data_IF_167803057330
#
_entry.id   IF_167803057330
#
_cell.length_a   1.000
_cell.length_b   1.000
_cell.length_c   1.000
_cell.angle_alpha   90.00
_cell.angle_beta   90.00
_cell.angle_gamma   90.00
#
_symmetry.space_group_name_H-M   'P 1'
#
loop_
_entity.id
_entity.type
_entity.pdbx_description
1 polymer ?
#
# COMPACT_ATOMS: atom_id res chain seq x y z
N UNK A 1 15.81 10.30 1.71
CA UNK A 1 15.73 9.16 2.53
C UNK A 1 15.38 9.52 3.98
N UNK A 2 14.16 8.58 4.77
CA UNK A 2 13.90 8.23 6.18
C UNK A 2 15.00 8.34 7.07
N UNK A 3 14.99 9.01 8.29
CA UNK A 3 15.94 8.66 9.20
C UNK A 3 15.29 7.21 10.03
N UNK A 4 16.38 6.97 10.74
CA UNK A 4 15.69 4.99 11.48
C UNK A 4 14.18 5.78 12.33
N UNK A 5 14.12 6.92 13.34
CA UNK A 5 12.93 7.25 14.14
C UNK A 5 11.52 7.51 13.48
N UNK A 6 11.98 7.89 11.88
CA UNK A 6 10.62 7.44 11.15
C UNK A 6 10.62 6.51 10.36
N UNK A 7 11.11 6.31 10.07
CA UNK A 7 11.36 4.29 9.87
C UNK A 7 10.56 3.67 10.48
N UNK A 8 10.73 3.97 11.51
CA UNK A 8 10.13 3.41 12.90
C UNK A 8 8.33 3.46 12.90
N UNK A 9 8.17 5.05 12.86
CA UNK A 9 6.97 5.49 13.06
C UNK A 9 6.71 5.12 11.66
N UNK A 10 6.97 5.29 10.48
CA UNK A 10 6.24 4.59 9.32
C UNK A 10 5.86 3.01 9.72
N UNK A 11 6.47 2.18 10.48
CA UNK A 11 6.17 0.96 10.22
C UNK A 11 5.56 0.34 11.43
N UNK A 12 5.21 1.35 12.80
CA UNK A 12 4.12 1.23 13.72
C UNK A 12 2.88 2.04 12.51
N UNK A 13 2.61 2.65 12.26
CA UNK A 13 1.39 2.90 11.28
C UNK A 13 1.01 1.85 10.30
N UNK A 14 2.53 1.45 9.41
CA UNK A 14 1.49 0.30 8.84
C UNK A 14 1.15 -0.87 9.56
N UNK A 15 1.60 -0.95 10.82
CA UNK A 15 0.97 -2.21 11.65
C UNK A 15 -0.13 -1.73 12.27
N UNK A 16 -0.49 -0.49 12.61
CA UNK A 16 -2.00 0.20 13.03
C UNK A 16 -2.93 -0.41 11.71
N UNK A 17 -2.66 -0.39 10.69
CA UNK A 17 -3.23 -0.19 8.98
C UNK A 17 -3.69 -2.27 9.04
N UNK A 18 -2.65 -2.60 9.67
CA UNK A 18 -3.08 -4.11 9.37
C UNK A 18 -3.66 -4.25 10.77
N UNK A 19 -3.59 -3.94 11.96
CA UNK A 19 -4.24 -4.63 13.19
C UNK A 19 -6.41 -4.15 12.41
N UNK A 20 -6.08 -2.72 12.34
CA UNK A 20 -7.13 -1.89 11.72
C UNK A 20 -7.71 -3.24 10.62
N UNK A 21 -7.48 -3.72 9.68
CA UNK A 21 -7.95 -4.81 8.72
C UNK A 21 -8.22 -5.79 9.40
N UNK A 22 -7.19 -6.34 10.11
CA UNK A 22 -7.62 -7.78 11.26
C UNK A 22 -9.17 -7.46 11.51
N UNK A 23 -9.34 -6.75 12.29
CA UNK A 23 -10.45 -5.76 13.48
C UNK A 23 -11.84 -6.08 12.38
N UNK A 24 -11.65 -5.51 11.46
CA UNK A 24 -12.50 -5.06 10.65
C UNK A 24 -13.07 -6.47 10.08
N UNK A 25 -12.26 -7.60 9.75
CA UNK A 25 -12.87 -8.38 8.98
C UNK A 25 -13.79 -9.21 9.71
N UNK A 26 -15.02 -9.38 8.84
CA UNK A 26 -16.20 -10.08 9.00
C UNK A 26 -16.09 -11.75 9.99
N UNK A 27 -16.79 -11.34 10.80
CA UNK A 27 -16.71 -13.23 11.38
C UNK A 27 -17.45 -14.04 10.49
N UNK A 28 -17.21 -15.19 10.46
CA UNK A 28 -17.29 -16.54 9.75
C UNK A 28 -18.96 -16.90 9.69
N UNK A 29 -19.43 -16.27 10.33
CA UNK A 29 -21.25 -16.56 11.08
C UNK A 29 -22.15 -15.44 9.80
N UNK A 30 -21.59 -15.02 9.35
CA UNK A 30 -22.45 -14.09 8.15
C UNK A 30 -22.58 -14.84 7.10
N UNK A 31 -23.88 -14.51 6.40
CA UNK A 31 -23.86 -15.07 5.05
C UNK A 31 -22.84 -14.46 3.63
N UNK A 32 -22.15 -15.16 2.76
CA UNK A 32 -21.51 -14.75 1.46
C UNK A 32 -21.13 -13.62 1.25
N UNK A 33 -22.25 -13.37 0.42
CA UNK A 33 -22.51 -12.01 -0.09
C UNK A 33 -22.63 -11.07 0.60
N UNK A 34 -23.13 -10.66 1.54
CA UNK A 34 -22.86 -9.74 2.96
C UNK A 34 -21.48 -9.85 3.56
N UNK A 35 -20.39 -10.84 3.34
CA UNK A 35 -19.03 -10.62 3.62
C UNK A 35 -18.17 -9.97 2.62
N UNK A 36 -18.41 -10.56 1.37
CA UNK A 36 -18.21 -9.85 0.31
C UNK A 36 -18.31 -8.22 -0.10
N UNK A 37 -19.41 -7.87 0.29
CA UNK A 37 -19.96 -6.41 0.84
C UNK A 37 -19.27 -5.38 1.94
N UNK A 38 -19.06 -6.53 3.33
CA UNK A 38 -18.05 -5.62 4.21
C UNK A 38 -16.72 -5.21 3.83
N UNK A 39 -16.31 -6.87 3.01
CA UNK A 39 -14.62 -6.35 2.43
C UNK A 39 -14.46 -5.39 1.57
N UNK A 40 -15.33 -5.25 0.72
CA UNK A 40 -15.05 -3.89 0.18
C UNK A 40 -15.50 -2.59 0.80
N UNK A 41 -16.27 -2.67 1.53
CA UNK A 41 -16.45 -1.37 2.25
C UNK A 41 -15.32 -1.44 3.54
N UNK A 42 -14.26 -2.25 3.81
CA UNK A 42 -13.10 -2.31 4.45
C UNK A 42 -12.57 -1.79 4.05
N UNK A 43 -11.78 -2.69 2.87
CA UNK A 43 -10.66 -2.12 1.62
C UNK A 43 -10.53 -0.64 1.14
N UNK A 44 -12.29 -0.57 1.11
CA UNK A 44 -12.17 0.93 0.41
C UNK A 44 -12.21 2.25 1.32
N UNK A 45 -12.69 1.95 2.48
CA UNK A 45 -12.63 2.65 3.77
C UNK A 45 -10.79 2.84 4.48
N UNK A 46 -10.76 1.65 4.71
CA UNK A 46 -9.09 1.61 5.26
C UNK A 46 -8.02 1.42 4.21
N UNK A 47 -7.87 1.21 3.25
CA UNK A 47 -6.80 0.90 2.21
C UNK A 47 -6.89 2.33 1.77
N UNK A 48 -7.84 3.11 0.89
CA UNK A 48 -7.51 4.62 0.86
C UNK A 48 -7.30 5.99 1.88
N UNK A 49 -8.12 5.97 3.10
CA UNK A 49 -8.26 6.86 4.08
C UNK A 49 -6.72 6.61 4.60
N UNK A 50 -6.25 5.56 5.05
CA UNK A 50 -5.23 5.19 6.17
C UNK A 50 -4.34 5.22 4.82
N UNK A 51 -3.99 4.99 3.81
CA UNK A 51 -2.92 4.97 3.46
C UNK A 51 -2.53 6.21 2.72
N UNK A 52 -3.65 7.12 2.55
CA UNK A 52 -3.17 8.55 1.99
C UNK A 52 -2.82 9.12 3.11
N UNK A 53 -3.44 9.09 4.62
CA UNK A 53 -2.68 9.41 5.91
C UNK A 53 -1.04 8.63 5.72
N UNK A 54 -0.61 7.44 5.66
CA UNK A 54 0.63 7.03 5.64
C UNK A 54 1.34 7.61 4.39
N UNK A 55 0.67 7.98 3.28
CA UNK A 55 1.50 8.92 2.37
C UNK A 55 1.74 10.44 3.15
N UNK A 56 1.02 10.82 3.67
CA UNK A 56 1.09 12.24 4.16
C UNK A 56 2.38 12.30 5.13
N UNK A 57 2.36 11.23 6.10
CA UNK A 57 3.48 11.02 6.90
C UNK A 57 4.35 10.79 6.52
N UNK A 58 4.71 9.97 5.61
CA UNK A 58 6.16 9.95 4.66
C UNK A 58 6.86 10.87 4.41
N UNK A 59 5.89 11.81 3.67
CA UNK A 59 5.75 13.03 2.61
C UNK A 59 6.37 13.83 3.81
N UNK A 60 5.55 13.85 4.77
CA UNK A 60 6.17 14.66 6.04
C UNK A 60 7.61 14.73 6.58
N UNK A 61 7.75 13.41 6.87
CA UNK A 61 9.32 12.93 7.15
C UNK A 61 10.30 13.15 6.12
N UNK A 62 10.07 13.16 4.87
CA UNK A 62 10.81 13.23 4.06
C UNK A 62 10.84 14.18 4.60
N UNK A 63 10.62 15.28 4.06
CA UNK A 63 10.44 16.82 4.04
C UNK A 63 11.04 17.33 4.61
N UNK A 64 10.96 16.80 6.33
CA UNK A 64 11.87 17.64 7.35
C UNK A 64 13.21 17.20 7.11
N UNK A 65 13.92 15.95 6.38
CA UNK A 65 14.83 15.40 6.26
C UNK A 65 15.40 16.48 5.31
N UNK A 66 14.72 16.65 3.96
CA UNK A 66 15.51 17.24 2.53
C UNK A 66 15.98 18.84 3.70
N UNK A 67 14.87 19.66 4.39
CA UNK A 67 14.82 20.91 4.52
C UNK A 67 15.87 20.95 5.74
N UNK A 68 16.68 19.87 6.09
CA UNK A 68 17.87 20.03 7.39
C UNK A 68 19.43 19.78 6.39
N UNK A 69 19.36 19.88 4.66
CA UNK A 69 20.68 20.01 4.37
C UNK A 69 20.76 21.80 3.88
N UNK A 70 22.05 21.82 3.80
CA UNK A 70 22.98 22.74 3.71
C UNK A 70 22.13 23.98 2.61
N UNK A 71 21.93 23.49 1.15
CA UNK A 71 21.44 24.18 0.50
C UNK A 71 19.78 24.53 0.09
N UNK A 72 19.01 23.93 1.19
CA UNK A 72 17.90 24.64 1.50
C UNK A 72 17.56 25.48 2.72
N UNK A 73 18.81 25.70 3.77
CA UNK A 73 18.78 26.81 4.34
C UNK A 73 18.49 28.08 3.99
N UNK A 74 18.86 28.51 2.46
CA UNK A 74 18.09 29.59 1.96
C UNK A 74 16.89 29.73 1.52
N UNK A 75 16.33 30.81 1.92
CA UNK A 75 14.83 31.24 1.49
C UNK A 75 14.21 30.35 0.16
N UNK A 76 15.12 31.39 -0.76
CA UNK A 76 14.90 30.82 -2.23
C UNK A 76 14.67 29.74 -3.12
N UNK A 77 15.98 28.64 -2.32
CA UNK A 77 15.83 27.30 -2.67
C UNK A 77 14.81 26.63 -1.70
N UNK A 78 14.68 27.06 -0.37
CA UNK A 78 13.55 26.11 -0.32
C UNK A 78 11.95 26.56 -0.36
N UNK A 79 11.92 27.76 -1.08
CA UNK A 79 10.22 28.16 -1.99
C UNK A 79 10.28 27.12 -3.02
N UNK A 80 11.67 27.02 -3.67
CA UNK A 80 11.78 26.20 -4.83
C UNK A 80 11.13 24.79 -4.71
N UNK A 81 11.82 24.25 -4.04
CA UNK A 81 11.50 22.76 -3.06
C UNK A 81 10.29 22.63 -2.86
N UNK A 82 9.06 23.80 -2.00
CA UNK A 82 8.09 24.01 -1.41
C UNK A 82 6.88 23.83 -2.89
N UNK A 83 7.66 24.87 -4.07
CA UNK A 83 7.26 24.90 -5.43
C UNK A 83 6.78 23.38 -5.75
N UNK A 84 7.73 22.77 -5.45
CA UNK A 84 7.56 21.05 -6.37
C UNK A 84 6.40 20.23 -5.92
N UNK A 85 6.15 20.33 -4.84
CA UNK A 85 4.37 19.84 -4.16
C UNK A 85 4.62 18.35 -4.41
N UNK A 86 5.30 18.15 -3.77
CA UNK A 86 6.04 16.84 -3.58
C UNK A 86 5.01 15.79 -3.17
N UNK A 87 3.98 15.99 -2.32
CA UNK A 87 2.68 15.58 -2.02
C UNK A 87 1.97 14.95 -3.06
N UNK A 88 1.36 16.23 -4.13
CA UNK A 88 0.61 16.24 -4.92
C UNK A 88 1.34 15.71 -6.54
N UNK A 89 2.68 15.81 -6.77
CA UNK A 89 3.76 15.00 -7.51
C UNK A 89 3.23 13.19 -7.29
N UNK A 90 3.78 12.95 -5.86
CA UNK A 90 3.20 11.18 -5.29
C UNK A 90 1.95 11.10 -5.66
N UNK A 91 1.15 11.32 -4.97
CA UNK A 91 -0.21 11.42 -5.02
C UNK A 91 -0.97 10.58 -6.62
N UNK A 92 -0.40 12.04 -7.84
CA UNK A 92 -0.87 11.85 -8.95
C UNK A 92 -0.18 10.33 -9.40
N UNK A 93 1.00 10.33 -9.11
CA UNK A 93 1.93 8.78 -9.71
C UNK A 93 1.73 7.79 -8.89
N UNK A 94 1.17 7.57 -7.67
CA UNK A 94 0.47 6.72 -6.88
C UNK A 94 -1.21 6.52 -6.94
N UNK A 95 -2.31 6.35 -8.24
CA UNK A 95 -3.68 6.53 -7.79
C UNK A 95 -4.06 5.59 -7.02
N UNK A 96 -4.67 6.40 -5.69
CA UNK A 96 -5.68 5.51 -4.93
C UNK A 96 -6.54 5.03 -5.78
N UNK A 97 -6.71 4.26 -6.90
CA UNK A 97 -7.83 3.73 -7.27
C UNK A 97 -8.34 2.06 -6.91
N UNK A 98 -9.94 1.84 -6.63
CA UNK A 98 -10.36 0.84 -6.78
C UNK A 98 -10.67 0.32 -7.96
N UNK A 99 -10.38 -1.14 -8.43
CA UNK A 99 -10.75 -1.45 -9.87
C UNK A 99 -12.57 -1.58 -10.10
N UNK A 100 -12.96 -1.03 -10.38
CA UNK A 100 -15.07 -1.11 -10.65
C UNK A 100 -15.15 -2.26 -10.25
N UNK A 101 -14.59 -3.62 -11.48
CA UNK A 101 -15.05 -4.95 -11.70
C UNK A 101 -13.61 -5.81 -11.64
N UNK A 102 -14.08 -6.46 -10.14
CA UNK A 102 -13.12 -7.49 -9.81
C UNK A 102 -14.15 -8.79 -10.38
N UNK A 103 -14.03 -9.59 -11.06
CA UNK A 103 -14.70 -11.27 -11.30
C UNK A 103 -14.00 -12.42 -10.37
N UNK A 104 -14.75 -12.66 -9.42
CA UNK A 104 -13.69 -12.74 -8.25
C UNK A 104 -14.40 -14.74 -8.29
N UNK A 105 -15.03 -14.68 -9.21
CA UNK A 105 -15.35 -16.72 -10.09
C UNK A 105 -14.29 -17.04 -10.90
N UNK A 106 -13.54 -16.52 -11.45
CA UNK A 106 -12.28 -16.84 -12.19
C UNK A 106 -10.88 -16.64 -11.21
N UNK A 107 -10.28 -17.35 -11.19
CA UNK A 107 -9.03 -17.64 -10.58
C UNK A 107 -7.79 -17.35 -11.54
N UNK A 108 -7.87 -17.02 -12.96
CA UNK A 108 -7.26 -16.72 -13.84
C UNK A 108 -7.64 -14.96 -14.11
N UNK A 109 -8.53 -14.19 -14.05
CA UNK A 109 -8.85 -13.49 -13.64
C UNK A 109 -8.02 -12.52 -13.14
N UNK A 110 -8.38 -12.78 -11.19
CA UNK A 110 -7.92 -12.49 -10.18
C UNK A 110 -6.13 -12.59 -10.66
N UNK A 111 -5.49 -13.55 -11.14
CA UNK A 111 -4.00 -13.73 -11.19
C UNK A 111 -3.82 -12.49 -12.19
N UNK A 112 -4.62 -12.63 -12.97
CA UNK A 112 -4.01 -11.36 -13.96
C UNK A 112 -4.52 -9.71 -13.68
N UNK A 113 -5.01 -9.78 -12.63
CA UNK A 113 -5.33 -8.33 -12.31
C UNK A 113 -4.24 -8.38 -11.05
N UNK A 114 -4.02 -9.27 -10.39
CA UNK A 114 -2.94 -9.45 -9.93
C UNK A 114 -1.46 -8.75 -10.59
N UNK A 115 -1.11 -9.46 -11.47
CA UNK A 115 0.10 -9.37 -12.20
C UNK A 115 0.04 -8.30 -13.13
N UNK A 116 -1.02 -7.05 -13.55
CA UNK A 116 -1.15 -6.08 -13.98
C UNK A 116 -0.94 -5.25 -12.61
N UNK A 117 -1.18 -5.86 -11.43
CA UNK A 117 -0.86 -4.54 -10.25
C UNK A 117 0.71 -4.72 -9.97
N UNK A 118 1.50 -5.86 -10.29
CA UNK A 118 2.52 -5.86 -9.74
C UNK A 118 2.83 -7.02 -9.10
N UNK A 119 1.70 -8.01 -8.83
CA UNK A 119 2.37 -8.87 -7.86
C UNK A 119 2.52 -9.97 -8.88
N UNK A 120 3.14 -10.75 -8.66
CA UNK A 120 3.47 -12.28 -9.21
C UNK A 120 3.59 -13.48 -7.88
N UNK A 121 2.64 -14.82 -7.72
CA UNK A 121 2.77 -15.82 -7.47
C UNK A 121 3.62 -16.70 -7.77
N UNK A 122 4.80 -17.11 -7.20
CA UNK A 122 5.57 -18.45 -7.66
C UNK A 122 4.82 -19.17 -7.05
N UNK A 123 5.32 -20.57 -8.31
CA UNK A 123 4.51 -21.89 -8.14
C UNK A 123 4.76 -22.42 -6.93
N UNK A 124 5.42 -22.13 -5.91
CA UNK A 124 5.80 -22.63 -4.66
C UNK A 124 5.07 -21.93 -3.04
N UNK A 125 3.80 -21.03 -3.56
CA UNK A 125 2.76 -20.32 -2.90
C UNK A 125 3.94 -19.26 -1.99
N UNK A 126 5.20 -18.77 -2.62
CA UNK A 126 5.79 -17.50 -2.37
C UNK A 126 5.18 -16.42 -3.45
N UNK A 127 4.45 -15.59 -3.09
CA UNK A 127 4.64 -14.26 -3.12
C UNK A 127 5.77 -13.07 -3.34
N UNK A 128 5.97 -12.91 -5.02
CA UNK A 128 7.26 -12.11 -5.25
C UNK A 128 6.65 -10.58 -6.16
N UNK A 129 6.47 -9.72 -5.64
CA UNK A 129 6.29 -8.23 -6.20
C UNK A 129 7.20 -7.81 -7.15
N UNK A 130 6.79 -7.68 -7.40
CA UNK A 130 7.25 -6.48 -8.60
C UNK A 130 6.44 -5.28 -8.80
N UNK A 131 6.77 -4.53 -8.00
CA UNK A 131 5.84 -3.11 -8.11
C UNK A 131 6.29 -1.78 -8.95
N UNK A 132 5.75 -2.13 -10.15
CA UNK A 132 6.37 -0.93 -11.35
C UNK A 132 5.58 -0.04 -11.00
N UNK A 133 4.24 0.10 -10.60
CA UNK A 133 3.11 1.25 -10.46
C UNK A 133 2.37 0.75 -9.84
N UNK A 134 0.98 1.04 -8.77
CA UNK A 134 0.19 1.44 -7.80
C UNK A 134 0.04 0.10 -6.69
N UNK A 135 0.24 0.78 -5.42
CA UNK A 135 -1.11 0.74 -4.57
C UNK A 135 -1.41 -0.31 -4.11
N UNK A 136 -1.92 -0.04 -2.01
CA UNK A 136 -2.32 -0.60 -1.09
C UNK A 136 -3.45 -1.71 -1.22
N UNK A 137 -4.61 -1.09 -2.13
CA UNK A 137 -5.69 -1.03 -2.67
C UNK A 137 -5.94 -2.68 -3.64
N UNK A 138 -5.03 -2.66 -4.53
CA UNK A 138 -4.65 -3.81 -4.95
C UNK A 138 -4.92 -4.97 -3.94
N UNK A 139 -3.67 -5.01 -2.86
CA UNK A 139 -3.54 -6.05 -2.28
C UNK A 139 -4.86 -6.03 -1.29
N UNK A 140 -5.80 -5.35 -0.33
CA UNK A 140 -7.44 -5.22 -0.11
C UNK A 140 -8.21 -6.29 -0.91
N UNK A 141 -7.74 -6.29 -2.11
CA UNK A 141 -8.90 -6.91 -3.14
C UNK A 141 -8.20 -8.29 -3.53
N UNK A 142 -7.53 -8.23 -3.62
CA UNK A 142 -6.66 -9.54 -4.09
C UNK A 142 -7.29 -10.55 -2.69
N UNK A 143 -7.46 -10.03 -1.70
CA UNK A 143 -7.53 -10.77 -0.50
C UNK A 143 -8.45 -11.01 0.01
N UNK A 144 -9.72 -9.71 -0.28
CA UNK A 144 -11.23 -10.27 -0.47
C UNK A 144 -11.21 -11.77 -1.47
N UNK A 145 -10.41 -11.82 -2.50
CA UNK A 145 -10.39 -12.75 -3.50
C UNK A 145 -9.79 -14.20 -2.85
N UNK A 146 -8.96 -14.29 -2.68
CA UNK A 146 -8.43 -15.36 -1.80
C UNK A 146 -9.19 -16.12 -0.66
N UNK A 147 -9.85 -15.48 -0.17
CA UNK A 147 -11.10 -15.40 0.85
C UNK A 147 -12.40 -15.81 0.56
N UNK A 148 -12.66 -15.41 -1.00
CA UNK A 148 -13.92 -15.49 -1.66
C UNK A 148 -14.13 -16.94 -2.18
N UNK A 149 -12.72 -17.63 -2.97
CA UNK A 149 -12.04 -18.82 -3.47
C UNK A 149 -11.78 -19.96 -2.75
N UNK A 150 -11.30 -19.48 -1.54
CA UNK A 150 -11.15 -20.87 -0.53
C UNK A 150 -12.72 -21.09 0.53
N UNK A 151 -13.31 -20.15 0.24
CA UNK A 151 -14.41 -20.49 1.00
C UNK A 151 -15.94 -20.95 0.12
N UNK A 152 -15.44 -20.81 -1.33
CA UNK A 152 -16.44 -21.63 -1.89
C UNK A 152 -16.14 -23.17 -2.06
N UNK A 153 -14.99 -23.72 -1.24
CA UNK A 153 -14.64 -25.23 -1.79
C UNK A 153 -14.42 -26.32 -0.31
N UNK A 154 -15.17 -25.77 0.50
CA UNK A 154 -15.86 -26.60 1.53
C UNK A 154 -16.60 -26.40 2.81
N UNK A 155 -17.50 -26.41 3.09
CA UNK A 155 -17.84 -25.74 4.92
C UNK A 155 -17.32 -26.57 5.84
N UNK A 156 -16.64 -27.37 5.77
CA UNK A 156 -15.97 -28.27 6.90
C UNK A 156 -14.54 -28.13 7.64
N UNK A 157 -14.33 -27.31 6.90
CA UNK A 157 -12.38 -26.99 7.09
C UNK A 157 -12.21 -25.42 7.50
N UNK A 158 -13.20 -25.22 8.29
CA UNK A 158 -14.08 -23.61 8.61
C UNK A 158 -13.51 -23.05 9.37
N UNK A 159 -12.26 -23.17 9.90
CA UNK A 159 -11.85 -21.63 11.03
C UNK A 159 -10.10 -21.52 11.13
N UNK A 160 -9.40 -23.05 11.75
CA UNK A 160 -8.02 -22.69 11.13
C UNK A 160 -7.57 -22.55 9.90
N UNK A 161 -7.87 -23.38 9.17
CA UNK A 161 -7.13 -22.98 7.42
C UNK A 161 -7.78 -21.42 7.46
N UNK A 162 -8.73 -20.62 7.85
CA UNK A 162 -9.22 -19.15 7.50
C UNK A 162 -8.50 -18.48 8.67
N UNK A 163 -7.84 -18.78 9.48
CA UNK A 163 -6.38 -18.28 10.39
C UNK A 163 -5.89 -17.90 9.61
N UNK A 164 -5.27 -18.66 9.22
CA UNK A 164 -3.98 -19.05 8.58
C UNK A 164 -3.75 -18.56 7.00
N UNK A 165 -4.94 -18.35 6.47
CA UNK A 165 -5.15 -17.79 5.50
C UNK A 165 -5.27 -16.15 5.68
N UNK A 166 -5.95 -16.15 7.07
CA UNK A 166 -5.95 -14.43 6.82
C UNK A 166 -4.78 -13.99 8.08
N UNK A 167 -3.62 -14.54 8.52
CA UNK A 167 -2.41 -14.52 8.74
C UNK A 167 -1.50 -14.10 7.66
N UNK A 168 -1.33 -15.28 6.47
CA UNK A 168 -0.79 -14.91 5.13
C UNK A 168 -1.26 -13.75 4.67
N UNK A 169 -2.44 -13.46 4.35
CA UNK A 169 -2.91 -11.92 4.00
C UNK A 169 -2.33 -11.17 4.52
N UNK A 170 -2.31 -10.66 5.78
CA UNK A 170 -1.79 -9.68 6.37
C UNK A 170 -0.38 -9.53 6.78
N UNK A 171 -0.08 -10.46 6.49
CA UNK A 171 1.76 -10.40 5.98
C UNK A 171 1.83 -9.81 4.75
N UNK A 172 1.15 -10.26 3.78
CA UNK A 172 1.50 -9.87 2.69
C UNK A 172 1.06 -8.79 2.84
N UNK A 173 0.10 -8.11 3.20
CA UNK A 173 -0.41 -6.94 3.49
C UNK A 173 1.17 -6.21 3.86
N UNK A 174 1.46 -6.30 5.00
CA UNK A 174 2.41 -5.13 5.58
C UNK A 174 3.65 -4.97 4.23
N UNK A 175 3.85 -6.19 3.76
CA UNK A 175 5.31 -6.53 3.41
C UNK A 175 4.91 -5.37 1.82
N UNK A 176 3.60 -5.49 1.19
CA UNK A 176 3.37 -4.77 0.25
C UNK A 176 3.36 -3.11 0.72
N UNK A 177 3.00 -3.00 1.71
CA UNK A 177 2.80 -1.24 2.57
C UNK A 177 4.42 -1.21 2.32
N UNK A 178 5.29 -1.84 3.11
CA UNK A 178 6.53 -1.55 3.17
C UNK A 178 7.65 -1.25 2.08
N UNK A 179 7.48 -1.91 0.80
CA UNK A 179 8.31 -1.57 -0.48
C UNK A 179 7.57 -0.74 -0.95
N UNK A 180 6.14 -0.32 -1.26
CA UNK A 180 5.23 1.09 -1.52
C UNK A 180 6.05 2.03 -0.74
N UNK A 181 6.15 2.21 0.40
CA UNK A 181 7.08 3.22 1.47
C UNK A 181 8.03 3.46 0.44
N UNK A 182 9.52 2.05 0.40
CA UNK A 182 10.66 2.62 -0.37
C UNK A 182 10.10 2.88 -1.21
N UNK A 183 9.55 2.54 -2.49
CA UNK A 183 9.31 3.46 -3.90
C UNK A 183 8.57 4.70 -3.69
N UNK A 184 8.05 4.84 -2.55
CA UNK A 184 7.99 6.91 -2.77
C UNK A 184 9.34 7.45 -2.02
N UNK A 185 9.92 6.94 -1.33
CA UNK A 185 11.24 7.19 -0.85
C UNK A 185 11.94 7.18 -1.74
N UNK A 186 12.39 6.61 -2.83
CA UNK A 186 12.91 6.30 -4.20
C UNK A 186 12.49 7.57 -5.05
N UNK A 187 11.30 7.43 -5.11
CA UNK A 187 10.96 8.36 -6.09
C UNK A 187 10.91 10.21 -5.60
N UNK A 188 10.57 10.28 -4.43
CA UNK A 188 11.03 11.46 -3.65
C UNK A 188 12.22 11.61 -3.70
N UNK A 189 13.68 11.12 -3.49
CA UNK A 189 14.95 11.54 -3.31
C UNK A 189 15.31 12.09 -4.72
N UNK A 190 15.01 10.78 -6.12
CA UNK A 190 14.93 11.08 -7.25
C UNK A 190 14.70 12.52 -8.03
N UNK A 191 13.48 13.48 -7.54
CA UNK A 191 13.11 14.29 -7.77
C UNK A 191 13.83 15.57 -7.16
N UNK A 192 13.77 14.88 -5.49
CA UNK A 192 14.93 16.19 -5.04
C UNK A 192 16.37 16.05 -5.39
N UNK A 193 16.88 15.30 -5.70
CA UNK A 193 18.52 15.44 -6.55
C UNK A 193 18.38 15.94 -7.78
N UNK A 194 17.41 15.89 -8.73
CA UNK A 194 17.05 16.58 -9.40
C UNK A 194 16.82 18.15 -9.36
N UNK A 195 16.12 18.95 -8.00
CA UNK A 195 15.97 20.14 -7.92
C UNK A 195 17.76 19.99 -7.35
N UNK A 196 18.23 19.93 -6.88
CA UNK A 196 19.67 20.30 -6.26
C UNK A 196 20.54 19.95 -7.39
N UNK A 197 20.50 19.26 -8.75
CA UNK A 197 20.70 19.52 -9.97
C UNK A 197 20.81 21.16 -10.21
N UNK A 198 19.39 21.26 -10.49
CA UNK A 198 19.26 22.70 -10.77
C UNK A 198 19.80 23.96 -10.40
N UNK A 199 19.83 23.58 -8.66
CA UNK A 199 19.84 24.68 -8.07
C UNK A 199 21.62 25.30 -8.27
N UNK A 200 22.43 23.89 -8.03
CA UNK A 200 23.57 24.30 -8.20
C UNK A 200 24.43 24.31 -10.07
N UNK A 201 23.35 24.87 -10.67
CA UNK A 201 24.26 24.67 -11.72
C UNK A 201 23.67 26.43 -12.45
N UNK A 202 22.81 27.18 -11.25
CA UNK A 202 22.58 28.30 -11.41
C UNK A 202 23.59 29.43 -10.80
#
# INVERSE_FOLDING_TARGET
MLNEIDRENVNMAIDGIIKNIRDSLPKINKPMNVRIEELKKISTRITIAESKMLLSDVCGYLRTETLKKEIFKNIDNKLKFDDLDMFNKIDNKFVFEVPKNIDYKNGEELKKALKQSGIIFTTGGVVSIIIKTLVPISIGLILAGVWYYTAQKNENIRKDKMNEITDKYLSNLKISLQEWVKSIEKYYDGEVEELERELNNE
#
